data_IF_293668294368
#
_entry.id   IF_293668294368
#
_cell.length_a   1.000
_cell.length_b   1.000
_cell.length_c   1.000
_cell.angle_alpha   90.00
_cell.angle_beta   90.00
_cell.angle_gamma   90.00
#
_symmetry.space_group_name_H-M   'P 1'
#
loop_
_entity.id
_entity.type
_entity.pdbx_description
1 polymer ?
#
# COMPACT_ATOMS: atom_id res chain seq x y z
N UNK A 1 -21.94 13.87 54.94
CA UNK A 1 -20.83 14.56 54.78
C UNK A 1 -19.69 13.84 54.37
N UNK A 2 -20.31 12.24 54.14
CA UNK A 2 -19.40 11.39 53.56
C UNK A 2 -19.23 10.95 52.10
N UNK A 3 -19.87 11.11 51.32
CA UNK A 3 -19.87 10.69 50.19
C UNK A 3 -18.72 12.01 48.83
N UNK A 4 -19.05 12.96 49.56
CA UNK A 4 -18.24 14.37 49.16
C UNK A 4 -16.88 14.11 49.38
N UNK A 5 -16.23 13.33 50.85
CA UNK A 5 -14.82 13.15 51.57
C UNK A 5 -14.45 11.70 50.41
N UNK A 6 -15.38 11.03 50.00
CA UNK A 6 -15.00 9.87 49.14
C UNK A 6 -14.17 9.88 47.86
N UNK A 7 -15.11 10.78 46.80
CA UNK A 7 -14.99 11.42 46.10
C UNK A 7 -13.60 12.32 45.56
N UNK A 8 -13.40 13.14 46.90
CA UNK A 8 -12.30 13.75 46.70
C UNK A 8 -10.76 12.72 47.08
N UNK A 9 -11.31 11.70 48.22
CA UNK A 9 -9.80 10.57 48.34
C UNK A 9 -9.63 10.09 47.46
N UNK A 10 -10.72 9.66 46.13
CA UNK A 10 -10.76 8.96 44.90
C UNK A 10 -9.78 9.67 43.73
N UNK A 11 -9.71 10.22 43.63
CA UNK A 11 -9.21 11.40 42.61
C UNK A 11 -8.32 11.63 42.99
N UNK A 12 -7.90 12.11 43.85
CA UNK A 12 -6.29 11.98 44.66
C UNK A 12 -5.72 10.99 45.23
N UNK A 13 -6.14 10.00 45.46
CA UNK A 13 -5.18 8.83 44.84
C UNK A 13 -5.16 8.30 43.43
N UNK A 14 -5.98 8.61 42.72
CA UNK A 14 -5.79 8.30 40.53
C UNK A 14 -5.02 9.20 40.80
N UNK A 15 -4.53 10.18 41.01
CA UNK A 15 -4.08 11.44 40.49
C UNK A 15 -2.51 11.37 41.16
N UNK A 16 -2.53 10.90 42.37
CA UNK A 16 -0.64 10.04 43.11
C UNK A 16 -0.77 8.98 42.30
N UNK A 17 -1.12 8.27 41.84
CA UNK A 17 -0.99 6.59 41.06
C UNK A 17 -0.56 6.97 39.87
N UNK A 18 -1.10 7.99 38.99
CA UNK A 18 -0.35 8.78 37.79
C UNK A 18 0.69 9.39 37.79
N UNK A 19 1.14 10.00 38.94
CA UNK A 19 2.39 10.78 39.29
C UNK A 19 3.59 9.46 39.85
N UNK A 20 3.10 8.83 40.34
CA UNK A 20 4.21 7.49 41.12
C UNK A 20 4.77 6.64 40.16
N UNK A 21 3.49 6.08 38.92
CA UNK A 21 3.40 5.51 37.83
C UNK A 21 4.61 6.46 36.77
N UNK A 22 4.74 7.93 36.89
CA UNK A 22 5.87 8.37 35.78
C UNK A 22 5.40 8.34 34.19
N UNK A 23 3.77 8.44 34.11
CA UNK A 23 3.37 8.67 33.07
C UNK A 23 3.53 9.66 32.41
N UNK A 24 4.88 10.34 31.79
CA UNK A 24 4.89 11.37 31.58
C UNK A 24 4.08 11.50 29.71
N UNK A 25 3.42 12.24 29.25
CA UNK A 25 2.51 12.61 28.29
C UNK A 25 3.55 11.57 26.55
N UNK A 26 5.03 11.17 26.83
CA UNK A 26 5.47 11.05 25.69
C UNK A 26 5.24 9.81 25.75
N UNK A 27 4.65 8.40 26.40
CA UNK A 27 4.19 7.22 26.40
C UNK A 27 3.06 6.96 26.10
N UNK A 28 1.84 7.67 25.63
CA UNK A 28 0.88 7.35 25.28
C UNK A 28 1.08 7.34 23.40
N UNK A 29 1.94 7.72 23.04
CA UNK A 29 2.41 7.75 21.60
C UNK A 29 2.56 6.07 21.17
N UNK A 30 3.26 5.24 21.79
CA UNK A 30 3.52 4.29 22.03
C UNK A 30 2.89 3.08 21.79
N UNK A 31 1.44 3.21 22.48
CA UNK A 31 0.39 2.71 22.50
C UNK A 31 -0.85 2.71 21.40
N UNK A 32 -0.65 3.72 20.74
CA UNK A 32 -1.10 3.84 19.63
C UNK A 32 -0.12 3.24 18.36
N UNK A 33 0.58 2.89 18.41
CA UNK A 33 1.68 2.21 17.93
C UNK A 33 1.59 0.77 17.79
N UNK A 34 1.80 0.34 18.89
CA UNK A 34 1.29 -0.90 19.22
C UNK A 34 0.07 -1.73 18.68
N UNK A 35 -0.87 -1.02 19.04
CA UNK A 35 -1.96 -1.59 18.40
C UNK A 35 -2.31 -1.47 17.24
N UNK A 36 -1.72 -0.48 16.29
CA UNK A 36 -1.69 -0.32 14.58
C UNK A 36 -0.59 -1.46 14.02
N UNK A 37 0.28 -2.04 14.55
CA UNK A 37 0.94 -3.09 14.22
C UNK A 37 0.01 -4.55 14.72
N UNK A 38 -1.03 -5.05 15.48
CA UNK A 38 -1.93 -5.90 15.23
C UNK A 38 -3.08 -6.25 14.04
N UNK A 39 -3.02 -4.74 13.42
CA UNK A 39 -3.96 -4.96 12.03
C UNK A 39 -3.31 -5.12 10.60
N UNK A 40 -1.98 -4.90 10.34
CA UNK A 40 -1.55 -5.18 8.90
C UNK A 40 -1.54 -7.15 9.48
N UNK A 41 -2.47 -7.37 8.41
CA UNK A 41 -2.91 -9.28 7.94
C UNK A 41 -1.19 -9.15 7.66
N UNK A 42 -0.81 -10.64 7.89
CA UNK A 42 0.38 -10.96 7.74
C UNK A 42 0.78 -10.80 6.31
N UNK A 43 1.91 -10.60 5.55
CA UNK A 43 1.66 -11.04 4.23
C UNK A 43 1.83 -12.52 3.95
N UNK A 44 1.11 -12.20 2.94
CA UNK A 44 0.18 -14.05 2.40
C UNK A 44 1.71 -13.91 1.48
N UNK A 45 2.07 -15.04 2.25
CA UNK A 45 3.46 -16.16 1.73
C UNK A 45 2.79 -16.85 1.25
N UNK A 46 2.30 -17.03 -0.05
CA UNK A 46 1.77 -17.56 -1.11
C UNK A 46 3.13 -18.79 -1.03
N UNK A 47 2.97 -19.45 0.08
CA UNK A 47 3.52 -20.80 0.25
C UNK A 47 2.46 -21.51 -1.23
N UNK A 48 2.87 -21.88 -2.02
CA UNK A 48 2.09 -22.64 -3.80
C UNK A 48 1.57 -24.32 -2.94
N UNK A 49 1.79 -24.61 -1.92
CA UNK A 49 1.33 -25.97 -1.09
C UNK A 49 -0.23 -26.49 -1.15
N UNK A 50 -1.02 -25.66 -1.24
CA UNK A 50 -2.39 -25.61 -0.95
C UNK A 50 -2.93 -25.94 -2.28
N UNK A 51 -2.57 -26.50 -3.60
CA UNK A 51 -3.52 -26.41 -4.90
C UNK A 51 -3.20 -28.23 -5.00
N UNK A 52 -2.66 -28.98 -3.99
CA UNK A 52 -2.69 -30.60 -4.09
C UNK A 52 -3.73 -31.25 -4.09
N UNK A 53 -5.14 -30.60 -3.99
CA UNK A 53 -6.19 -31.94 -4.27
C UNK A 53 -7.15 -31.60 -4.76
N UNK A 54 -6.76 -31.67 -5.65
CA UNK A 54 -7.97 -32.25 -7.38
C UNK A 54 -7.10 -31.88 -8.75
N UNK A 55 -6.09 -32.55 -8.83
CA UNK A 55 -5.30 -32.86 -10.20
C UNK A 55 -5.76 -34.05 -10.39
N UNK A 56 -6.27 -34.24 -11.39
CA UNK A 56 -6.47 -35.46 -12.49
C UNK A 56 -4.79 -36.17 -12.52
N UNK A 57 -5.43 -38.14 -12.03
CA UNK A 57 -3.45 -38.56 -12.53
C UNK A 57 -2.88 -38.61 -13.37
N UNK A 58 -2.05 -37.94 -13.43
CA UNK A 58 -0.84 -37.50 -14.34
C UNK A 58 -0.28 -38.76 -14.75
N UNK A 59 -0.72 -39.54 -15.74
CA UNK A 59 -0.09 -40.45 -16.61
C UNK A 59 1.24 -39.82 -17.72
N UNK A 60 2.16 -40.38 -16.96
CA UNK A 60 3.59 -39.98 -18.32
C UNK A 60 4.11 -38.02 -18.28
N UNK A 61 4.76 -38.13 -16.47
CA UNK A 61 5.47 -37.23 -16.58
C UNK A 61 6.32 -36.69 -17.20
N UNK A 62 6.94 -36.77 -18.52
CA UNK A 62 7.91 -36.30 -18.85
C UNK A 62 7.42 -35.08 -20.26
N UNK A 63 5.89 -35.94 -20.75
CA UNK A 63 5.14 -34.59 -21.72
C UNK A 63 4.31 -33.49 -21.13
N UNK A 64 3.98 -34.07 -20.10
CA UNK A 64 3.42 -32.79 -18.66
C UNK A 64 4.86 -31.73 -18.68
N UNK A 65 5.64 -32.53 -17.94
CA UNK A 65 6.81 -31.51 -17.53
C UNK A 65 7.22 -30.59 -18.76
N UNK A 66 7.40 -30.84 -20.04
CA UNK A 66 7.67 -30.25 -21.72
C UNK A 66 6.96 -29.36 -21.40
N UNK A 67 5.41 -29.63 -21.52
CA UNK A 67 3.98 -29.11 -21.78
C UNK A 67 4.21 -27.87 -20.63
N UNK A 68 4.42 -27.73 -19.66
CA UNK A 68 4.70 -26.62 -18.29
C UNK A 68 5.68 -25.86 -18.47
N UNK A 69 6.95 -26.30 -19.18
CA UNK A 69 8.14 -25.35 -19.80
C UNK A 69 7.82 -24.83 -20.80
N UNK A 70 7.39 -25.05 -21.44
CA UNK A 70 6.55 -24.18 -22.98
C UNK A 70 6.15 -23.10 -22.25
N UNK A 71 5.05 -23.32 -21.48
CA UNK A 71 4.04 -22.53 -21.39
C UNK A 71 4.67 -21.18 -20.51
N UNK A 72 5.04 -22.06 -19.24
CA UNK A 72 6.30 -21.06 -18.54
C UNK A 72 7.34 -19.78 -19.79
N UNK A 73 7.92 -20.55 -20.55
CA UNK A 73 8.57 -19.67 -20.94
C UNK A 73 7.62 -18.74 -22.07
N UNK A 74 6.53 -19.19 -22.82
CA UNK A 74 5.91 -18.40 -23.01
C UNK A 74 5.23 -17.31 -22.54
N UNK A 75 4.63 -17.96 -21.47
CA UNK A 75 4.27 -16.84 -20.28
C UNK A 75 5.38 -15.64 -19.65
N UNK A 76 6.48 -15.90 -19.49
CA UNK A 76 7.68 -15.04 -19.69
C UNK A 76 7.87 -14.22 -20.74
N UNK A 77 7.90 -14.57 -21.68
CA UNK A 77 8.14 -13.95 -23.04
C UNK A 77 6.90 -12.68 -23.39
N UNK A 78 5.65 -13.31 -23.20
CA UNK A 78 4.41 -12.35 -23.02
C UNK A 78 4.52 -11.22 -22.05
N UNK A 79 4.77 -11.33 -20.76
CA UNK A 79 5.21 -10.62 -19.51
C UNK A 79 6.31 -9.45 -20.17
N UNK A 80 6.91 -9.97 -20.50
CA UNK A 80 8.50 -8.86 -20.75
C UNK A 80 7.62 -8.21 -22.11
N UNK A 81 6.96 -8.16 -23.08
CA UNK A 81 6.37 -7.50 -23.46
C UNK A 81 5.50 -6.50 -23.18
N UNK A 82 4.50 -7.14 -22.21
CA UNK A 82 3.79 -6.36 -21.50
C UNK A 82 4.55 -5.24 -20.27
N UNK A 83 5.50 -5.22 -19.99
CA UNK A 83 6.12 -4.48 -19.23
C UNK A 83 6.85 -3.64 -20.38
N UNK A 84 7.31 -3.96 -21.23
CA UNK A 84 7.87 -2.57 -22.14
C UNK A 84 6.45 -2.20 -22.89
N UNK A 85 5.46 -2.56 -23.06
CA UNK A 85 4.03 -1.89 -23.37
C UNK A 85 3.40 -0.87 -22.12
N UNK A 86 3.87 -1.38 -20.80
CA UNK A 86 3.93 -0.06 -19.97
C UNK A 86 4.39 0.78 -19.39
N UNK A 87 5.91 0.08 -19.74
CA UNK A 87 7.21 1.46 -19.53
C UNK A 87 6.50 2.64 -20.96
N UNK A 88 6.49 1.88 -22.15
CA UNK A 88 6.18 2.73 -23.04
C UNK A 88 4.58 3.93 -22.67
N UNK A 89 3.99 3.08 -22.11
CA UNK A 89 2.54 4.07 -21.61
C UNK A 89 2.83 5.02 -20.42
N UNK A 90 3.88 4.52 -19.64
CA UNK A 90 4.21 5.75 -18.24
C UNK A 90 5.18 6.26 -18.36
N UNK A 91 5.34 6.51 -19.61
CA UNK A 91 7.17 7.08 -19.57
C UNK A 91 6.41 8.59 -19.51
N UNK A 92 7.28 9.79 -18.43
CA UNK A 92 7.24 10.71 -18.46
C UNK A 92 5.63 10.89 -17.56
N UNK A 93 5.02 10.31 -16.94
CA UNK A 93 3.95 10.64 -16.74
C UNK A 93 3.94 11.62 -15.52
N UNK A 94 3.85 12.13 -14.62
CA UNK A 94 3.81 12.60 -13.18
C UNK A 94 3.64 11.59 -12.17
N UNK A 95 4.03 11.90 -10.91
CA UNK A 95 3.88 11.00 -9.61
C UNK A 95 2.64 10.63 -9.67
N UNK A 96 1.98 9.59 -9.52
CA UNK A 96 0.56 9.32 -9.33
C UNK A 96 -1.23 9.64 -10.54
N UNK A 97 0.29 9.98 -11.63
CA UNK A 97 -0.85 10.24 -12.91
C UNK A 97 -0.78 8.75 -13.63
N UNK A 98 -2.15 8.13 -13.81
CA UNK A 98 -2.57 7.11 -14.42
C UNK A 98 -3.11 7.56 -16.44
N UNK A 99 -2.65 6.95 -17.14
CA UNK A 99 -3.12 7.43 -18.44
C UNK A 99 -4.59 6.19 -18.76
N UNK A 100 -5.13 7.17 -19.60
CA UNK A 100 -6.74 6.62 -19.51
C UNK A 100 -6.67 7.50 -21.09
N UNK A 101 -7.80 6.74 -21.74
CA UNK A 101 -8.23 7.05 -23.39
C UNK A 101 -8.62 8.66 -23.56
N UNK A 102 -8.98 9.33 -23.00
CA UNK A 102 -9.38 10.74 -22.97
C UNK A 102 -8.49 11.32 -21.08
N UNK A 103 -7.16 11.65 -21.59
CA UNK A 103 -6.25 12.35 -20.67
C UNK A 103 -5.52 11.33 -19.74
N UNK A 104 -5.75 11.73 -18.49
CA UNK A 104 -5.31 10.92 -17.44
C UNK A 104 -5.83 11.13 -16.00
N UNK A 105 -5.61 10.28 -15.30
CA UNK A 105 -6.32 10.50 -13.57
C UNK A 105 -5.06 10.58 -12.91
N UNK A 106 -5.17 11.69 -12.38
CA UNK A 106 -4.15 11.98 -11.18
C UNK A 106 -4.71 12.16 -10.08
N UNK A 107 -3.67 11.31 -8.57
CA UNK A 107 -4.24 11.44 -7.32
C UNK A 107 -3.18 12.24 -6.69
N UNK A 108 -4.14 13.90 -6.41
CA UNK A 108 -3.19 14.89 -6.12
C UNK A 108 -3.48 14.99 -4.92
N UNK A 109 -3.96 14.39 -3.50
CA UNK A 109 -3.71 14.08 -2.25
C UNK A 109 -4.77 13.18 -1.36
N UNK A 110 -4.88 13.11 -0.09
CA UNK A 110 -5.38 12.20 0.74
C UNK A 110 -6.31 12.99 1.29
N UNK A 111 -8.05 13.03 1.38
CA UNK A 111 -9.22 13.73 1.85
C UNK A 111 -8.90 13.47 3.62
N UNK A 112 -9.57 13.90 5.00
CA UNK A 112 -9.48 13.99 5.89
C UNK A 112 -9.86 12.74 6.45
N UNK A 113 -10.93 11.78 5.94
CA UNK A 113 -11.82 10.52 5.72
C UNK A 113 -10.42 9.36 5.29
N UNK A 114 -9.68 9.54 4.71
CA UNK A 114 -8.54 8.83 3.92
C UNK A 114 -8.66 8.26 2.64
N UNK A 115 -9.94 8.90 2.09
CA UNK A 115 -10.30 8.76 0.81
C UNK A 115 -9.06 10.22 -0.62
N UNK A 116 -8.31 9.03 -1.06
CA UNK A 116 -7.69 9.14 -2.35
C UNK A 116 -8.69 10.75 -3.06
N UNK A 117 -8.19 11.81 -3.48
CA UNK A 117 -8.75 12.96 -3.92
C UNK A 117 -8.15 12.54 -5.39
N UNK A 118 -8.87 12.36 -6.03
CA UNK A 118 -8.34 12.10 -7.83
C UNK A 118 -8.93 13.59 -8.73
N UNK A 119 -8.31 13.97 -9.36
CA UNK A 119 -8.13 14.97 -10.35
C UNK A 119 -8.16 14.27 -11.66
N UNK A 120 -8.86 14.83 -12.57
CA UNK A 120 -9.02 14.00 -14.21
C UNK A 120 -8.93 15.14 -15.51
N UNK A 121 -7.05 15.46 -15.60
CA UNK A 121 -6.48 16.14 -16.51
C UNK A 121 -7.24 15.54 -18.22
N UNK A 122 -7.45 16.52 -18.87
CA UNK A 122 -7.72 16.10 -20.52
C UNK A 122 -6.47 16.29 -20.96
N UNK A 123 -5.67 17.39 -20.71
CA UNK A 123 -4.44 17.59 -21.70
C UNK A 123 -3.29 16.52 -21.57
N UNK A 124 -2.51 16.69 -22.56
CA UNK A 124 -1.14 15.90 -22.39
C UNK A 124 -0.14 16.37 -21.88
N UNK A 125 0.04 17.56 -21.62
CA UNK A 125 0.77 18.58 -20.56
C UNK A 125 0.81 18.42 -19.20
N UNK A 126 -0.38 18.33 -19.10
CA UNK A 126 -1.24 18.08 -17.44
C UNK A 126 -1.08 17.10 -17.27
N UNK A 127 -0.34 16.06 -17.60
CA UNK A 127 -0.07 14.13 -17.27
C UNK A 127 1.06 14.06 -17.47
N UNK A 128 2.14 14.77 -17.93
CA UNK A 128 3.36 14.72 -18.36
C UNK A 128 4.51 15.48 -17.33
N UNK A 129 5.42 14.94 -17.20
CA UNK A 129 6.50 16.45 -16.40
C UNK A 129 6.92 16.77 -17.84
N UNK A 130 7.43 17.74 -17.69
CA UNK A 130 7.82 18.81 -18.85
C UNK A 130 9.75 18.47 -18.96
N UNK A 131 10.64 18.57 -19.63
CA UNK A 131 11.96 17.99 -19.31
C UNK A 131 12.48 19.41 -18.92
N UNK A 132 12.69 18.72 -17.45
CA UNK A 132 13.62 19.61 -16.61
C UNK A 132 12.83 20.58 -15.33
N UNK A 133 11.58 19.93 -15.94
CA UNK A 133 10.84 20.49 -14.50
C UNK A 133 10.84 19.52 -13.14
N UNK A 134 11.20 20.22 -12.03
CA UNK A 134 11.18 19.51 -10.80
C UNK A 134 10.13 20.05 -10.13
N UNK A 135 9.07 19.39 -9.12
CA UNK A 135 7.90 19.42 -8.77
C UNK A 135 7.78 18.79 -7.48
N UNK A 136 6.54 18.52 -7.16
CA UNK A 136 6.18 18.18 -5.50
C UNK A 136 5.34 16.74 -6.97
N UNK A 137 5.16 16.71 -8.04
CA UNK A 137 4.44 15.40 -8.99
C UNK A 137 5.39 14.92 -9.98
N UNK A 138 7.05 15.52 -9.71
CA UNK A 138 7.84 15.36 -11.34
C UNK A 138 9.39 15.51 -10.03
N UNK A 139 9.88 14.33 -10.61
CA UNK A 139 11.09 13.61 -9.78
C UNK A 139 12.25 14.59 -10.73
N UNK A 140 13.05 14.71 -9.86
CA UNK A 140 14.18 15.65 -10.22
C UNK A 140 15.17 15.12 -11.50
N UNK A 141 14.80 13.45 -11.45
CA UNK A 141 15.53 13.10 -13.03
C UNK A 141 14.75 13.54 -14.39
N UNK A 142 13.65 14.26 -13.98
CA UNK A 142 12.82 14.49 -15.57
C UNK A 142 12.25 13.13 -16.20
N UNK A 143 11.35 14.22 -17.50
CA UNK A 143 11.13 12.67 -18.26
C UNK A 143 11.78 12.05 -18.78
#
# INVERSE_FOLDING_TARGET
>A
MTLAHHAFLVSLTLLAAIYCHGITAAQIDDIKLAKRAATTPPPRNVTSSSRDSLMPPQTNSAAVNRANSTTEERARANYANVIDELNAKFRGFKENCYPRPKGCLCVVGKAKNGTEITDRRMKEEDCKCAAGQTGPECPAGGA
#
